data_IF_909155331827
#
_entry.id   IF_909155331827
#
_cell.length_a   1.000
_cell.length_b   1.000
_cell.length_c   1.000
_cell.angle_alpha   90.00
_cell.angle_beta   90.00
_cell.angle_gamma   90.00
#
_symmetry.space_group_name_H-M   'P 1'
#
loop_
_entity.id
_entity.type
_entity.pdbx_description
1 polymer ?
#
# COMPACT_ATOMS: atom_id res chain seq x y z
N UNK A 1 10.05 -11.51 -17.11
CA UNK A 1 9.29 -11.56 -18.42
C UNK A 1 9.10 -13.12 -18.73
N UNK A 2 9.83 -14.14 -17.83
CA UNK A 2 9.41 -15.39 -18.22
C UNK A 2 8.59 -15.75 -17.67
N UNK A 3 7.89 -15.58 -16.42
CA UNK A 3 7.59 -15.88 -15.54
C UNK A 3 5.64 -16.00 -16.45
N UNK A 4 5.21 -15.19 -17.19
CA UNK A 4 4.17 -14.41 -17.82
C UNK A 4 3.96 -15.68 -18.91
N UNK A 5 5.26 -16.07 -19.86
CA UNK A 5 5.42 -17.27 -21.12
C UNK A 5 4.36 -18.41 -20.43
N UNK A 6 5.44 -18.69 -19.46
CA UNK A 6 5.16 -20.63 -18.75
C UNK A 6 3.79 -20.44 -18.15
N UNK A 7 3.09 -19.58 -18.06
CA UNK A 7 1.84 -19.04 -17.03
C UNK A 7 0.47 -19.31 -18.40
N UNK A 8 1.03 -18.38 -19.33
CA UNK A 8 -0.01 -18.32 -20.81
C UNK A 8 0.45 -19.63 -21.29
N UNK A 9 1.35 -20.82 -21.40
CA UNK A 9 1.06 -21.98 -21.96
C UNK A 9 0.34 -23.01 -20.86
N UNK A 10 0.65 -22.74 -19.39
CA UNK A 10 -0.25 -23.48 -18.79
C UNK A 10 -1.55 -23.58 -18.62
N UNK A 11 -2.19 -22.15 -18.86
CA UNK A 11 -3.18 -21.50 -19.29
C UNK A 11 -3.99 -22.66 -20.65
N UNK A 12 -3.27 -22.71 -21.60
CA UNK A 12 -3.80 -23.27 -22.76
C UNK A 12 -3.87 -25.05 -22.57
N UNK A 13 -2.95 -25.66 -21.44
CA UNK A 13 -2.97 -26.73 -21.60
C UNK A 13 -3.79 -27.73 -20.24
N UNK A 14 -4.13 -26.43 -18.94
CA UNK A 14 -4.79 -26.99 -18.12
C UNK A 14 -5.87 -26.54 -18.30
N UNK A 15 -7.19 -27.76 -17.64
CA UNK A 15 -8.33 -27.20 -17.00
C UNK A 15 -8.04 -26.19 -16.12
N UNK A 16 -8.73 -24.74 -15.67
CA UNK A 16 -8.92 -23.74 -14.51
C UNK A 16 -8.78 -24.46 -13.59
N UNK A 17 -9.59 -25.36 -12.96
CA UNK A 17 -9.50 -25.77 -11.74
C UNK A 17 -7.82 -26.57 -11.09
N UNK A 18 -7.68 -27.45 -12.15
CA UNK A 18 -5.97 -27.57 -12.01
C UNK A 18 -4.76 -26.90 -11.97
N UNK A 19 -5.35 -25.89 -12.77
CA UNK A 19 -4.38 -24.44 -13.09
C UNK A 19 -4.42 -23.54 -11.50
N UNK A 20 -5.62 -23.39 -10.74
CA UNK A 20 -5.93 -23.12 -10.02
C UNK A 20 -5.18 -23.44 -8.37
N UNK A 21 -5.53 -24.75 -8.70
CA UNK A 21 -4.92 -26.11 -7.66
C UNK A 21 -3.14 -25.85 -7.86
N UNK A 22 -2.70 -25.85 -8.87
CA UNK A 22 -1.16 -26.00 -8.98
C UNK A 22 0.14 -24.63 -8.42
N UNK A 23 -1.22 -23.35 -8.73
CA UNK A 23 -0.90 -21.75 -8.30
C UNK A 23 -0.87 -21.68 -6.95
N UNK A 24 -2.20 -22.27 -6.70
CA UNK A 24 -2.38 -22.16 -4.79
C UNK A 24 -1.49 -22.72 -4.42
N UNK A 25 -0.87 -24.08 -5.07
CA UNK A 25 0.28 -24.67 -4.18
C UNK A 25 1.03 -24.45 -4.43
N UNK A 26 1.55 -23.43 -5.46
CA UNK A 26 3.47 -23.08 -5.49
C UNK A 26 3.17 -21.93 -4.61
N UNK A 27 2.04 -21.13 -4.54
CA UNK A 27 2.04 -19.84 -3.30
C UNK A 27 2.05 -20.42 -1.97
N UNK A 28 1.78 -21.65 -1.73
CA UNK A 28 1.80 -22.39 -0.72
C UNK A 28 3.26 -22.53 -0.10
N UNK A 29 3.80 -23.45 -0.81
CA UNK A 29 5.21 -23.80 -1.02
C UNK A 29 6.29 -22.56 -0.91
N UNK A 30 5.88 -21.46 -1.48
CA UNK A 30 6.81 -19.98 -1.43
C UNK A 30 6.37 -19.43 -0.27
N UNK A 31 4.92 -19.55 0.16
CA UNK A 31 4.62 -18.49 1.25
C UNK A 31 5.66 -19.77 2.31
N UNK A 32 5.45 -20.78 2.37
CA UNK A 32 6.21 -22.06 3.78
C UNK A 32 7.89 -21.31 3.84
N UNK A 33 8.55 -21.44 2.68
CA UNK A 33 9.80 -21.06 2.51
C UNK A 33 10.00 -19.41 3.48
N UNK A 34 9.59 -18.77 2.98
CA UNK A 34 9.83 -16.87 2.98
C UNK A 34 9.08 -17.23 4.80
N UNK A 35 7.60 -17.73 5.28
CA UNK A 35 7.59 -18.15 6.27
C UNK A 35 8.53 -18.88 7.56
N UNK A 36 9.61 -19.21 7.41
CA UNK A 36 10.10 -20.36 7.95
C UNK A 36 10.42 -19.87 9.38
N UNK A 37 10.74 -18.41 9.69
CA UNK A 37 11.09 -17.59 10.03
C UNK A 37 10.46 -17.18 11.80
N UNK A 38 9.14 -17.54 11.66
CA UNK A 38 7.88 -17.00 12.78
C UNK A 38 7.76 -15.31 12.16
N UNK A 39 8.10 -15.03 10.45
CA UNK A 39 8.13 -13.46 10.55
C UNK A 39 6.28 -13.07 10.67
N UNK A 40 5.43 -14.24 10.10
CA UNK A 40 3.97 -13.62 10.21
C UNK A 40 3.65 -13.70 11.57
N UNK A 41 4.08 -14.38 12.46
CA UNK A 41 3.67 -14.36 13.36
C UNK A 41 3.38 -13.47 14.59
N UNK A 42 4.46 -12.92 14.33
CA UNK A 42 3.92 -11.41 14.93
C UNK A 42 3.01 -10.39 14.20
N UNK A 43 2.46 -11.25 13.30
CA UNK A 43 1.43 -9.83 12.54
C UNK A 43 0.06 -10.18 13.12
N UNK A 44 -0.08 -11.33 14.13
CA UNK A 44 -0.99 -12.00 14.83
C UNK A 44 -1.69 -11.40 16.17
N UNK A 45 -0.72 -10.48 16.57
CA UNK A 45 -1.00 -9.42 18.05
C UNK A 45 -1.36 -8.29 17.16
N UNK A 46 -1.72 -8.23 15.96
CA UNK A 46 -2.34 -6.78 15.71
C UNK A 46 -3.78 -7.47 15.44
N UNK A 47 -4.45 -8.56 15.20
CA UNK A 47 -5.87 -9.13 15.28
C UNK A 47 -6.63 -8.49 15.73
N UNK A 48 -7.68 -7.67 15.44
CA UNK A 48 -9.08 -6.40 15.50
C UNK A 48 -8.61 -5.61 17.23
N UNK A 49 -6.95 -4.96 17.12
CA UNK A 49 -6.56 -4.78 18.31
C UNK A 49 -7.41 -3.09 18.38
N UNK A 50 -8.23 -2.35 17.31
CA UNK A 50 -8.17 -1.47 16.93
C UNK A 50 -9.87 -1.46 16.30
N UNK A 51 -10.47 -2.54 17.21
CA UNK A 51 -11.60 -2.92 16.71
C UNK A 51 -12.83 -1.74 16.71
N UNK A 52 -13.69 -2.07 16.01
CA UNK A 52 -14.73 -0.57 15.60
C UNK A 52 -14.17 0.96 15.80
N UNK A 53 -12.97 1.37 15.76
CA UNK A 53 -12.20 2.53 15.80
C UNK A 53 -12.40 3.01 13.99
N UNK A 54 -12.14 4.53 13.99
CA UNK A 54 -11.62 5.32 13.03
C UNK A 54 -10.45 4.75 12.31
N UNK A 55 -9.19 4.71 11.31
CA UNK A 55 -8.25 5.37 10.78
C UNK A 55 -7.91 5.78 9.58
N UNK A 56 -6.90 6.48 9.35
CA UNK A 56 -6.96 7.25 8.53
C UNK A 56 -5.55 6.76 7.39
N UNK A 57 -5.44 6.37 6.39
CA UNK A 57 -4.69 6.55 5.17
C UNK A 57 -3.95 7.39 4.93
N UNK A 58 -2.83 8.07 4.98
CA UNK A 58 -2.35 8.44 4.44
C UNK A 58 -1.17 8.83 2.61
N UNK A 59 -2.12 8.86 2.07
CA UNK A 59 -0.80 8.47 0.82
C UNK A 59 -0.37 10.06 -0.21
N UNK A 60 0.30 10.04 -1.09
CA UNK A 60 0.93 10.94 -1.50
C UNK A 60 0.39 12.03 -2.21
N UNK A 61 -0.63 12.07 -2.53
CA UNK A 61 -1.65 12.68 -3.86
C UNK A 61 -1.14 14.21 -3.83
N UNK A 62 -1.19 15.14 -4.56
CA UNK A 62 -1.64 16.46 -4.46
C UNK A 62 -2.65 17.05 -3.63
N UNK A 63 -3.79 16.22 -3.27
CA UNK A 63 -4.40 17.15 -2.91
C UNK A 63 -4.31 17.19 -1.14
N UNK A 64 -3.26 16.82 -0.68
CA UNK A 64 -2.57 16.75 0.89
C UNK A 64 -2.58 18.35 0.98
N UNK A 65 -1.71 18.78 -0.23
CA UNK A 65 -1.18 20.49 -0.24
C UNK A 65 -2.61 21.43 0.44
N UNK A 66 -3.57 20.81 0.26
CA UNK A 66 -4.87 21.74 0.51
C UNK A 66 -5.80 21.18 2.14
N UNK A 67 -4.89 20.52 2.48
CA UNK A 67 -5.70 19.92 4.00
C UNK A 67 -4.59 20.63 5.42
N UNK A 68 -5.03 20.82 6.15
CA UNK A 68 -4.33 21.19 7.59
C UNK A 68 -4.04 19.66 8.28
N UNK A 69 -3.40 18.97 7.91
CA UNK A 69 -3.37 17.45 8.67
C UNK A 69 -2.62 17.38 9.92
N UNK A 70 -2.18 18.25 10.50
CA UNK A 70 -2.09 18.78 11.97
C UNK A 70 -3.25 18.31 13.19
N UNK A 71 -4.30 18.68 11.98
CA UNK A 71 -5.72 17.93 12.86
C UNK A 71 -5.57 16.72 13.28
N UNK A 72 -5.34 15.92 12.42
CA UNK A 72 -5.20 14.25 12.82
C UNK A 72 -4.08 13.90 13.98
N UNK A 73 -3.77 14.92 14.67
CA UNK A 73 -2.63 14.57 15.86
C UNK A 73 -2.99 13.21 16.51
N UNK A 74 -4.56 13.24 16.88
CA UNK A 74 -4.95 12.51 17.64
C UNK A 74 -5.69 11.50 16.81
N UNK A 75 -5.65 10.74 15.90
CA UNK A 75 -6.13 9.58 14.83
C UNK A 75 -4.49 8.81 14.81
N UNK A 76 -5.75 7.50 14.40
CA UNK A 76 -4.47 6.46 14.44
C UNK A 76 -4.12 6.75 12.63
N UNK A 77 -3.31 7.34 12.66
CA UNK A 77 -2.90 7.36 10.89
C UNK A 77 -1.72 6.24 10.69
N UNK A 78 -1.93 5.97 8.91
CA UNK A 78 -1.13 5.03 8.19
C UNK A 78 -0.83 5.69 7.33
N UNK A 79 0.76 5.96 7.07
CA UNK A 79 1.40 6.83 5.89
C UNK A 79 1.95 5.96 5.32
N UNK A 80 2.41 6.44 4.03
CA UNK A 80 3.09 5.39 2.87
C UNK A 80 3.95 6.39 2.01
N UNK A 81 5.12 5.26 1.53
CA UNK A 81 5.79 6.05 0.41
C UNK A 81 6.36 6.97 1.19
N UNK A 82 6.72 8.10 -0.02
CA UNK A 82 7.20 9.34 0.51
C UNK A 82 6.54 10.46 1.04
N UNK A 83 5.62 9.89 1.87
CA UNK A 83 4.44 10.84 3.25
C UNK A 83 5.52 11.24 4.43
N UNK A 84 6.88 10.18 4.61
CA UNK A 84 7.75 11.29 5.21
C UNK A 84 8.43 12.45 4.69
N UNK A 85 8.12 13.06 3.51
CA UNK A 85 8.47 14.40 3.61
C UNK A 85 7.33 15.22 3.81
N UNK A 86 6.31 15.06 4.67
CA UNK A 86 5.51 16.39 5.13
C UNK A 86 5.95 16.94 6.07
N UNK A 87 5.51 18.01 6.34
CA UNK A 87 6.15 18.86 6.80
C UNK A 87 5.24 18.98 8.38
N UNK A 88 3.96 18.67 8.50
CA UNK A 88 2.86 17.99 9.53
C UNK A 88 3.57 16.51 10.26
N UNK A 89 4.61 15.95 9.45
CA UNK A 89 5.15 14.46 10.22
C UNK A 89 5.07 14.02 11.22
N UNK A 90 6.04 15.12 11.88
CA UNK A 90 6.54 14.70 13.43
C UNK A 90 5.09 15.53 14.55
N UNK A 91 4.11 16.00 14.30
CA UNK A 91 3.00 16.78 14.71
C UNK A 91 1.68 15.04 14.70
N UNK A 92 1.27 14.77 13.26
CA UNK A 92 1.01 13.69 13.31
C UNK A 92 0.99 12.36 13.53
N UNK A 93 2.57 11.66 13.78
CA UNK A 93 3.02 10.69 14.38
C UNK A 93 2.60 9.57 13.76
N UNK A 94 2.62 8.69 12.54
CA UNK A 94 2.02 7.95 12.04
C UNK A 94 2.19 6.46 12.94
N UNK A 95 1.43 5.55 13.09
CA UNK A 95 1.27 4.66 13.95
C UNK A 95 2.57 3.54 13.15
N UNK A 96 1.87 3.06 11.72
CA UNK A 96 2.64 2.56 10.73
C UNK A 96 3.42 3.37 9.91
N UNK A 97 3.91 3.18 9.06
CA UNK A 97 4.86 3.87 7.83
C UNK A 97 4.94 2.35 7.07
N UNK A 98 4.19 2.48 5.47
CA UNK A 98 4.28 1.54 4.78
C UNK A 98 5.38 1.83 3.58
N UNK A 99 6.30 1.09 3.16
CA UNK A 99 7.71 1.07 2.50
C UNK A 99 7.24 0.37 1.15
N UNK A 100 7.27 0.89 0.21
CA UNK A 100 6.53 0.16 -1.62
C UNK A 100 8.21 -1.26 -1.87
N UNK A 101 7.49 -2.38 -2.06
CA UNK A 101 8.33 -3.18 -2.43
C UNK A 101 9.67 -2.85 -3.70
N UNK A 102 11.07 -3.50 -3.21
CA UNK A 102 11.80 -2.61 -3.95
C UNK A 102 11.55 -3.50 -5.65
N UNK A 103 11.78 -2.93 -6.22
CA UNK A 103 11.60 -2.81 -7.87
C UNK A 103 12.11 -2.33 -9.14
N UNK A 104 12.56 -2.73 -9.86
CA UNK A 104 13.31 -2.20 -11.25
C UNK A 104 11.85 -1.37 -11.97
N UNK A 105 12.65 -0.34 -12.59
CA UNK A 105 14.83 0.03 -12.77
C UNK A 105 14.86 0.70 -11.63
N UNK A 106 14.46 1.05 -10.49
CA UNK A 106 15.17 1.40 -9.37
C UNK A 106 16.04 0.71 -9.40
N UNK A 107 17.29 1.79 -8.77
CA UNK A 107 19.04 1.15 -9.07
C UNK A 107 18.71 0.57 -7.08
N UNK A 108 19.98 -0.45 -6.22
CA UNK A 108 19.66 -0.58 -5.56
C UNK A 108 20.01 0.21 -4.81
N UNK A 109 21.04 0.69 -4.73
CA UNK A 109 21.58 2.01 -4.02
C UNK A 109 20.76 3.08 -4.17
N UNK A 110 19.84 3.76 -4.85
CA UNK A 110 18.63 4.61 -4.34
C UNK A 110 18.36 3.95 -3.69
N UNK A 111 17.31 2.92 -4.09
CA UNK A 111 16.54 2.01 -2.98
C UNK A 111 17.03 1.70 -1.31
N UNK A 112 18.56 1.96 -1.49
CA UNK A 112 19.09 1.82 0.07
C UNK A 112 18.95 3.43 1.03
N UNK A 113 19.12 4.24 0.12
CA UNK A 113 19.29 5.76 -0.18
C UNK A 113 17.50 6.04 0.52
N UNK A 114 16.95 5.89 -0.16
CA UNK A 114 15.56 6.02 0.17
C UNK A 114 15.04 5.22 1.69
N UNK A 115 15.26 3.87 1.80
CA UNK A 115 15.13 3.51 3.01
C UNK A 115 15.91 4.02 4.27
N UNK A 116 17.16 4.43 4.42
CA UNK A 116 17.99 5.25 4.97
C UNK A 116 16.91 6.80 5.55
N UNK A 117 16.83 7.22 4.39
CA UNK A 117 15.78 8.59 4.45
C UNK A 117 14.75 8.36 5.05
N UNK A 118 13.73 7.58 4.76
CA UNK A 118 12.63 6.80 5.46
C UNK A 118 12.82 6.70 7.04
N UNK A 119 14.37 6.12 7.65
CA UNK A 119 14.32 5.79 8.54
C UNK A 119 14.88 7.48 9.51
N UNK A 120 15.46 7.89 8.98
CA UNK A 120 16.04 9.20 9.49
C UNK A 120 15.09 10.03 9.89
N UNK A 121 13.97 10.28 8.89
CA UNK A 121 12.66 11.28 8.99
C UNK A 121 11.83 10.81 10.10
N UNK A 122 11.20 10.01 9.83
CA UNK A 122 10.41 9.28 10.44
C UNK A 122 10.49 9.28 12.03
N UNK A 123 9.18 9.71 12.78
CA UNK A 123 8.97 9.55 14.64
C UNK A 123 9.77 8.30 14.77
N UNK A 124 10.47 8.25 15.52
CA UNK A 124 11.23 6.71 16.25
C UNK A 124 10.16 5.70 16.36
N UNK A 125 9.39 6.27 17.31
CA UNK A 125 8.23 5.46 17.27
C UNK A 125 6.79 4.91 16.17
N UNK A 126 7.40 5.55 15.11
CA UNK A 126 6.46 5.04 14.02
C UNK A 126 7.25 3.06 13.54
N UNK A 127 6.12 2.54 13.70
CA UNK A 127 6.09 1.05 12.67
C UNK A 127 6.45 0.94 11.71
N UNK A 128 7.36 -0.05 10.91
CA UNK A 128 7.64 -0.13 9.44
C UNK A 128 6.70 -1.54 9.18
N UNK A 129 6.47 -1.37 7.75
CA UNK A 129 5.63 -2.29 6.96
C UNK A 129 6.35 -2.22 5.77
N UNK A 130 6.36 -3.39 5.42
CA UNK A 130 7.40 -3.76 4.22
C UNK A 130 6.93 -5.18 3.76
N UNK A 131 7.51 -5.60 2.20
CA UNK A 131 6.78 -6.60 1.51
C UNK A 131 8.35 -7.65 2.33
N UNK A 132 7.80 -9.09 2.33
CA UNK A 132 8.87 -10.19 2.35
C UNK A 132 9.68 -10.11 2.11
N UNK A 133 9.39 -10.10 0.41
CA UNK A 133 10.34 -9.98 -0.53
C UNK A 133 11.64 -8.85 -0.40
N UNK A 134 11.67 -8.26 0.62
CA UNK A 134 12.63 -7.37 1.10
C UNK A 134 13.38 -7.34 2.29
N UNK A 135 12.87 -8.17 3.26
CA UNK A 135 13.85 -8.79 4.70
C UNK A 135 15.27 -9.01 4.05
N UNK A 136 15.45 -10.02 3.23
CA UNK A 136 17.17 -10.20 3.25
C UNK A 136 17.40 -9.05 3.11
N UNK A 137 17.13 -8.08 1.84
CA UNK A 137 18.18 -6.63 1.54
C UNK A 137 17.55 -5.92 2.96
N UNK A 138 17.24 -5.93 4.13
CA UNK A 138 16.96 -5.40 4.88
C UNK A 138 18.29 -5.69 5.90
N UNK A 139 18.23 -6.83 5.90
CA UNK A 139 19.27 -8.10 6.66
C UNK A 139 20.35 -7.39 6.04
N UNK A 140 20.66 -7.79 4.48
CA UNK A 140 21.61 -8.20 4.25
C UNK A 140 22.87 -6.48 4.36
N UNK A 141 21.82 -5.29 4.55
CA UNK A 141 22.28 -4.14 4.40
C UNK A 141 22.39 -2.92 5.42
N UNK A 142 21.59 -4.26 6.70
CA UNK A 142 21.61 -3.27 7.87
C UNK A 142 20.96 -2.44 8.17
N UNK A 143 19.41 -2.35 7.22
CA UNK A 143 18.66 -0.81 7.67
C UNK A 143 17.54 -1.10 8.67
N UNK A 144 17.10 -0.09 9.06
CA UNK A 144 15.74 0.32 9.94
C UNK A 144 16.16 -1.13 11.42
N UNK A 145 17.39 -0.73 12.00
CA UNK A 145 17.82 -1.77 12.91
C UNK A 145 17.26 -1.35 14.22
N UNK A 146 16.75 -0.30 14.59
CA UNK A 146 15.94 0.20 15.33
C UNK A 146 14.59 0.22 15.60
N UNK A 147 14.40 -0.10 14.18
CA UNK A 147 12.74 -0.06 14.08
C UNK A 147 12.03 -1.42 14.54
N UNK A 148 10.70 -1.11 14.80
CA UNK A 148 9.77 -2.52 14.70
C UNK A 148 9.41 -2.42 13.42
N UNK A 149 9.19 -3.65 12.94
CA UNK A 149 9.51 -4.41 11.55
C UNK A 149 7.80 -5.06 11.39
N UNK A 150 7.30 -4.94 10.71
CA UNK A 150 6.03 -6.16 10.22
C UNK A 150 5.99 -6.13 8.62
N UNK A 151 6.01 -7.27 8.13
CA UNK A 151 6.15 -7.59 6.82
C UNK A 151 4.96 -8.56 6.38
N UNK A 152 4.34 -8.47 5.12
CA UNK A 152 3.46 -8.93 4.17
C UNK A 152 3.81 -9.84 3.17
N UNK A 153 3.06 -10.45 2.61
CA UNK A 153 3.32 -11.56 1.42
C UNK A 153 2.86 -10.47 0.60
N UNK A 154 2.57 -9.99 -0.39
CA UNK A 154 1.79 -10.03 -1.72
C UNK A 154 2.05 -11.01 -2.76
N UNK A 155 0.87 -11.71 -3.48
CA UNK A 155 1.11 -12.41 -4.75
C UNK A 155 0.20 -12.60 -5.42
N UNK A 156 0.36 -12.32 -7.11
CA UNK A 156 -0.59 -12.09 -8.61
C UNK A 156 -1.44 -13.50 -8.45
N UNK A 157 -1.60 -14.28 -7.56
CA UNK A 157 -2.26 -15.66 -7.44
C UNK A 157 -3.38 -15.49 -6.53
N UNK A 158 -3.47 -14.46 -6.12
CA UNK A 158 -4.01 -14.83 -4.57
C UNK A 158 -5.32 -13.11 -4.84
N UNK A 159 -6.61 -14.06 -4.66
CA UNK A 159 -8.11 -13.26 -4.93
C UNK A 159 -8.23 -13.03 -3.57
N UNK A 160 -8.76 -11.68 -3.45
CA UNK A 160 -9.26 -11.44 -1.86
C UNK A 160 -10.15 -12.19 -1.64
N UNK A 161 -10.46 -12.77 -0.26
CA UNK A 161 -11.27 -13.70 0.05
C UNK A 161 -12.60 -13.10 0.84
N UNK A 162 -13.25 -14.06 2.04
CA UNK A 162 -14.37 -13.56 2.16
C UNK A 162 -13.80 -13.28 3.82
N UNK A 163 -12.88 -12.69 4.23
CA UNK A 163 -11.61 -12.82 4.94
C UNK A 163 -10.42 -12.38 4.81
N UNK A 164 -9.74 -11.52 5.31
CA UNK A 164 -8.66 -10.78 5.03
C UNK A 164 -7.43 -10.93 6.47
N UNK A 165 -6.52 -11.89 5.95
CA UNK A 165 -5.41 -12.56 6.90
C UNK A 165 -4.36 -12.17 6.96
N UNK A 166 -3.26 -11.10 7.35
CA UNK A 166 -2.21 -10.46 7.10
C UNK A 166 -1.39 -11.49 7.68
N UNK A 167 -1.37 -12.72 8.07
CA UNK A 167 -0.40 -13.81 8.36
C UNK A 167 0.00 -14.60 7.28
N UNK A 168 -1.60 -14.41 6.10
CA UNK A 168 -1.40 -15.49 4.89
C UNK A 168 -0.98 -14.56 3.51
N UNK A 169 -1.18 -15.34 2.74
CA UNK A 169 -0.57 -14.52 1.16
C UNK A 169 -1.77 -13.40 1.20
N UNK A 170 -1.52 -12.06 0.69
CA UNK A 170 -2.71 -11.24 0.16
C UNK A 170 -2.42 -11.21 -1.42
N UNK A 171 -4.01 -10.36 -1.76
CA UNK A 171 -3.89 -9.91 -3.13
C UNK A 171 -2.45 -9.48 -3.79
N UNK A 172 -2.32 -9.02 -4.55
CA UNK A 172 -1.21 -8.35 -5.93
C UNK A 172 -1.16 -7.14 -5.42
N UNK A 173 -0.13 -6.43 -5.29
CA UNK A 173 -0.03 -5.40 -4.97
C UNK A 173 0.10 -4.22 -6.03
N UNK A 174 -1.26 -4.03 -6.38
CA UNK A 174 -1.37 -2.73 -7.44
C UNK A 174 -0.63 -1.22 -7.15
N UNK A 175 -0.73 -0.56 -6.33
CA UNK A 175 -0.49 0.27 -5.61
C UNK A 175 -0.31 0.62 -4.67
N UNK A 176 0.59 1.54 -3.83
CA UNK A 176 1.37 1.21 -2.51
C UNK A 176 -0.13 1.63 -1.57
N UNK A 177 -1.19 2.08 -1.43
CA UNK A 177 -2.23 2.13 -0.66
C UNK A 177 -2.70 0.93 -0.48
N UNK A 178 -3.23 -0.20 -1.54
CA UNK A 178 -3.40 -1.05 -1.17
C UNK A 178 -3.06 -2.41 -0.43
N UNK A 179 -1.39 -1.78 -0.12
CA UNK A 179 -1.06 -2.38 1.26
C UNK A 179 -1.35 -1.99 2.41
N UNK A 180 -2.29 -0.73 2.63
CA UNK A 180 -2.61 -0.39 3.92
C UNK A 180 -4.21 -0.73 4.08
N UNK A 181 -4.83 -0.58 3.20
CA UNK A 181 -5.89 -1.52 3.41
C UNK A 181 -6.18 -2.41 3.77
N UNK A 182 -5.46 -3.55 3.55
CA UNK A 182 -5.71 -5.36 4.63
C UNK A 182 -5.43 -5.21 5.94
N UNK A 183 -4.03 -3.78 5.90
CA UNK A 183 -3.28 -4.39 7.47
C UNK A 183 -4.49 -3.35 8.39
N UNK A 184 -5.16 -2.65 7.77
CA UNK A 184 -5.77 -1.37 8.57
C UNK A 184 -7.52 -2.39 8.85
N UNK A 185 -8.00 -2.70 7.73
CA UNK A 185 -9.28 -4.21 8.02
C UNK A 185 -8.62 -4.98 9.09
N UNK A 186 -7.23 -6.12 8.84
CA UNK A 186 -7.28 -6.90 9.99
C UNK A 186 -6.95 -6.57 11.26
N UNK A 187 -6.60 -4.71 11.32
CA UNK A 187 -6.46 -4.16 12.45
C UNK A 187 -7.84 -4.32 13.35
N UNK A 188 -9.09 -4.15 12.68
CA UNK A 188 -9.98 -4.24 12.77
C UNK A 188 -10.77 -3.00 12.48
N UNK A 189 -10.21 -1.89 12.29
CA UNK A 189 -10.55 -0.62 11.90
C UNK A 189 -12.15 -1.26 11.38
N UNK A 190 -12.98 0.12 11.53
CA UNK A 190 -14.83 0.14 11.19
C UNK A 190 -14.71 1.40 9.65
N UNK A 191 -13.79 2.12 9.85
CA UNK A 191 -14.32 3.53 9.00
C UNK A 191 -12.71 3.77 8.68
N UNK A 192 -12.63 3.94 7.80
CA UNK A 192 -10.95 4.13 7.36
C UNK A 192 -10.98 5.47 5.78
N UNK A 193 -10.29 6.44 6.51
CA UNK A 193 -10.30 7.84 5.91
C UNK A 193 -9.48 7.60 4.99
N UNK A 194 -9.97 7.59 3.30
CA UNK A 194 -8.79 7.76 2.28
C UNK A 194 -7.89 9.45 2.39
N UNK A 195 -6.90 9.69 2.18
CA UNK A 195 -6.42 11.01 2.40
C UNK A 195 -5.12 11.05 1.11
N UNK A 196 -5.18 11.87 0.36
CA UNK A 196 -3.99 11.77 -0.46
C UNK A 196 -4.30 10.94 -1.81
N UNK A 197 -5.62 10.31 -2.14
CA UNK A 197 -5.45 8.81 -2.36
C UNK A 197 -6.35 9.44 -3.66
N UNK A 198 -5.40 10.09 -4.90
CA UNK A 198 -6.24 10.75 -5.82
C UNK A 198 -6.24 10.00 -7.15
N UNK A 199 -5.69 9.25 -7.03
CA UNK A 199 -5.53 8.36 -8.26
C UNK A 199 -5.76 8.87 -9.55
N UNK A 200 -5.25 9.97 -10.21
CA UNK A 200 -5.19 10.68 -10.99
C UNK A 200 -4.62 10.71 -11.89
N UNK A 201 -3.42 10.05 -11.58
CA UNK A 201 -2.13 9.88 -12.51
C UNK A 201 -2.29 10.61 -13.88
N UNK A 202 -3.08 9.81 -14.69
CA UNK A 202 -3.39 10.00 -16.00
C UNK A 202 -3.80 11.40 -16.50
N UNK A 203 -4.04 12.22 -15.48
CA UNK A 203 -4.42 13.79 -16.37
C UNK A 203 -2.95 14.63 -16.42
N UNK A 204 -2.19 13.24 -16.28
CA UNK A 204 -0.61 14.34 -16.31
C UNK A 204 -0.05 13.14 -17.57
N UNK A 205 -0.60 12.58 -18.27
CA UNK A 205 0.11 11.71 -19.43
C UNK A 205 0.88 12.69 -20.49
N UNK A 206 1.87 12.35 -20.41
CA UNK A 206 2.89 12.77 -21.05
C UNK A 206 3.74 13.86 -20.39
N UNK A 207 3.05 14.21 -19.31
CA UNK A 207 4.01 14.98 -18.47
C UNK A 207 4.73 14.19 -17.08
N UNK A 208 4.94 15.71 -16.05
CA UNK A 208 5.35 14.87 -14.63
C UNK A 208 4.21 14.75 -14.02
N UNK A 209 4.64 13.52 -13.44
CA UNK A 209 3.26 13.25 -11.90
C UNK A 209 3.56 13.91 -11.06
N UNK A 210 2.23 14.60 -10.40
CA UNK A 210 2.35 15.84 -9.58
C UNK A 210 2.23 14.73 -7.76
N UNK A 211 2.90 15.30 -7.00
CA UNK A 211 3.14 14.90 -5.64
C UNK A 211 2.73 16.38 -5.12
N UNK A 212 2.75 15.72 -3.66
CA UNK A 212 2.47 16.79 -2.64
C UNK A 212 4.16 17.11 -2.38
N UNK A 213 4.89 16.16 -2.84
CA UNK A 213 6.52 16.69 -2.76
C UNK A 213 7.00 17.10 -3.92
N UNK A 214 8.04 17.70 -3.45
CA UNK A 214 8.71 18.45 -5.35
C UNK A 214 9.75 17.27 -5.41
N UNK A 215 9.52 16.80 -6.77
CA UNK A 215 10.59 15.83 -7.72
C UNK A 215 12.05 15.75 -7.35
N UNK A 216 12.39 17.52 -7.02
CA UNK A 216 13.88 17.69 -7.00
C UNK A 216 14.02 17.20 -5.58
N UNK A 217 13.72 16.56 -4.73
CA UNK A 217 14.13 15.72 -3.56
C UNK A 217 14.84 14.44 -3.78
N UNK A 218 16.08 14.25 -3.40
CA UNK A 218 17.51 13.60 -3.48
C UNK A 218 17.24 12.22 -4.18
N UNK A 219 15.35 11.62 -4.15
CA UNK A 219 15.46 9.84 -4.70
C UNK A 219 14.97 10.30 -5.44
N UNK A 220 15.29 10.15 -6.77
CA UNK A 220 15.12 9.98 -7.91
C UNK A 220 14.61 8.47 -8.10
N UNK A 221 13.02 8.15 -7.60
CA UNK A 221 12.33 7.24 -8.18
C UNK A 221 13.00 6.66 -9.47
N UNK A 222 13.48 5.72 -10.22
CA UNK A 222 13.43 5.41 -11.26
C UNK A 222 12.40 5.79 -12.59
N UNK A 223 11.69 6.66 -12.27
CA UNK A 223 10.51 7.31 -12.75
C UNK A 223 10.91 8.73 -13.83
N UNK A 224 11.92 8.62 -14.25
CA UNK A 224 12.47 9.58 -15.50
C UNK A 224 11.82 9.19 -16.48
N UNK A 225 10.75 8.47 -16.68
CA UNK A 225 10.00 7.79 -18.14
C UNK A 225 8.91 7.64 -17.27
N UNK A 226 7.73 8.01 -16.54
CA UNK A 226 6.79 7.67 -16.12
C UNK A 226 5.98 6.99 -17.44
N UNK A 227 5.73 7.41 -18.79
CA UNK A 227 5.01 6.64 -19.14
C UNK A 227 5.79 6.55 -20.68
N UNK A 228 6.74 5.40 -20.06
CA UNK A 228 7.49 4.36 -20.65
C UNK A 228 6.74 3.55 -21.83
N UNK A 229 5.58 3.17 -21.00
CA UNK A 229 4.95 1.94 -21.82
C UNK A 229 4.01 2.17 -22.91
N UNK A 230 3.70 3.34 -22.61
CA UNK A 230 2.66 4.14 -23.71
C UNK A 230 1.46 3.99 -23.11
N UNK A 231 0.17 4.62 -23.67
CA UNK A 231 -1.42 4.60 -22.79
C UNK A 231 -1.61 3.75 -22.90
N UNK A 232 -1.90 2.65 -24.12
CA UNK A 232 -2.71 1.49 -23.32
C UNK A 232 -2.08 0.78 -22.27
N UNK A 233 -1.06 0.54 -22.28
CA UNK A 233 -0.13 0.00 -21.13
C UNK A 233 -0.42 0.62 -19.66
N UNK A 234 -0.70 1.94 -19.58
CA UNK A 234 -0.76 3.13 -18.38
C UNK A 234 -2.28 2.73 -17.87
N UNK A 235 -3.65 2.84 -19.31
CA UNK A 235 -4.82 2.50 -19.30
C UNK A 235 -5.12 1.40 -18.48
N UNK A 236 -4.57 0.30 -18.63
CA UNK A 236 -4.39 -1.45 -18.36
C UNK A 236 -4.07 -1.43 -16.90
N UNK A 237 -2.75 -0.55 -16.80
CA UNK A 237 -1.93 -0.64 -15.22
C UNK A 237 -3.36 0.09 -14.54
N UNK A 238 -3.97 1.27 -14.97
CA UNK A 238 -4.98 2.13 -13.72
C UNK A 238 -6.45 1.37 -13.91
N UNK A 239 -6.82 0.43 -15.03
CA UNK A 239 -7.94 0.07 -14.78
C UNK A 239 -7.88 -1.18 -13.39
N UNK A 240 -6.45 -2.15 -13.87
CA UNK A 240 -6.05 -3.20 -12.43
C UNK A 240 -6.09 -2.52 -10.98
N UNK A 241 -5.54 -1.05 -10.77
CA UNK A 241 -5.38 -0.19 -9.57
C UNK A 241 -7.11 -0.38 -9.43
N UNK A 242 -8.28 0.44 -10.18
CA UNK A 242 -9.76 0.75 -10.07
C UNK A 242 -10.35 -0.49 -9.96
N UNK A 243 -9.72 -1.60 -10.30
CA UNK A 243 -10.70 -3.01 -9.95
C UNK A 243 -10.56 -3.23 -8.63
N UNK A 244 -8.81 -3.24 -8.14
CA UNK A 244 -8.48 -3.93 -6.65
C UNK A 244 -9.24 -3.25 -5.75
N UNK A 245 -9.15 -1.98 -5.96
CA UNK A 245 -9.52 -0.92 -5.11
C UNK A 245 -11.51 -1.12 -4.84
N UNK A 246 -11.93 -1.16 -5.84
CA UNK A 246 -13.70 -2.06 -6.20
C UNK A 246 -13.71 -3.21 -5.56
N UNK A 247 -12.76 -4.02 -5.79
CA UNK A 247 -12.90 -5.26 -4.78
C UNK A 247 -12.69 -5.06 -3.36
N UNK A 248 -11.90 -4.10 -2.90
CA UNK A 248 -11.64 -3.74 -1.69
C UNK A 248 -13.17 -3.24 -1.14
N UNK A 249 -14.07 -2.53 -2.21
CA UNK A 249 -15.06 -1.69 -1.62
C UNK A 249 -16.44 -2.67 -1.07
N UNK A 250 -16.04 -3.79 -2.48
CA UNK A 250 -17.06 -4.68 -2.42
C UNK A 250 -17.14 -5.63 -0.98
N UNK A 251 -16.02 -6.09 -0.64
CA UNK A 251 -15.00 -6.57 0.53
C UNK A 251 -15.83 -5.68 1.88
N UNK A 252 -15.70 -4.60 1.80
CA UNK A 252 -15.71 -3.52 2.96
C UNK A 252 -17.50 -3.31 2.94
N UNK A 253 -17.95 -3.43 2.14
CA UNK A 253 -19.43 -3.53 2.16
C UNK A 253 -20.02 -4.75 3.15
N UNK A 254 -19.81 -5.61 2.44
CA UNK A 254 -20.08 -7.51 3.03
C UNK A 254 -19.90 -7.11 4.50
N UNK A 255 -18.72 -6.91 5.50
CA UNK A 255 -18.12 -6.79 5.69
C UNK A 255 -18.31 -5.30 7.14
N UNK A 256 -19.81 -4.63 7.02
CA UNK A 256 -20.08 -3.40 7.66
C UNK A 256 -18.36 -2.65 8.09
N UNK A 257 -17.89 -2.43 6.85
CA UNK A 257 -16.68 -1.31 6.91
C UNK A 257 -16.81 -0.23 6.31
N UNK A 258 -16.48 0.94 6.66
CA UNK A 258 -16.77 2.39 5.34
C UNK A 258 -15.91 2.83 5.31
N UNK A 259 -15.19 2.90 3.79
CA UNK A 259 -14.04 3.36 3.01
C UNK A 259 -14.95 4.65 3.22
N UNK A 260 -14.09 6.22 3.47
CA UNK A 260 -14.43 7.46 3.10
C UNK A 260 -13.11 7.75 1.96
N UNK A 261 -13.38 8.77 1.16
CA UNK A 261 -12.32 9.38 0.60
C UNK A 261 -12.20 11.05 0.83
N UNK A 262 -11.63 11.32 1.36
CA UNK A 262 -11.23 12.74 1.66
C UNK A 262 -10.11 13.76 0.67
N UNK A 263 -9.84 13.09 -0.56
CA UNK A 263 -9.58 13.70 -1.66
C UNK A 263 -10.00 14.33 -2.41
N UNK A 264 -10.54 15.36 -2.48
CA UNK A 264 -11.15 16.06 -3.60
C UNK A 264 -11.69 15.66 -4.61
N UNK A 265 -10.87 15.84 -5.20
CA UNK A 265 -10.42 15.66 -6.59
C UNK A 265 -10.01 13.86 -7.27
N UNK A 266 -10.29 12.88 -6.35
CA UNK A 266 -10.12 11.28 -6.13
C UNK A 266 -10.66 11.32 -7.56
N UNK A 267 -10.39 10.22 -8.60
CA UNK A 267 -10.76 9.50 -9.31
C UNK A 267 -11.44 7.90 -8.84
N UNK A 268 -11.11 7.59 -7.38
CA UNK A 268 -11.92 6.62 -6.67
C UNK A 268 -13.10 6.93 -6.62
N UNK A 269 -14.36 7.90 -7.31
CA UNK A 269 -15.20 7.95 -7.10
C UNK A 269 -16.31 6.47 -6.77
N UNK A 270 -16.31 5.93 -6.48
CA UNK A 270 -16.98 4.84 -6.15
C UNK A 270 -16.69 4.42 -4.85
N UNK A 271 -15.40 5.23 -3.75
CA UNK A 271 -15.83 5.45 -2.37
C UNK A 271 -16.67 6.46 -2.10
N UNK A 272 -17.66 6.58 -1.07
CA UNK A 272 -18.23 7.93 -0.43
C UNK A 272 -17.30 8.77 -0.14
N UNK A 273 -17.30 10.10 -0.92
CA UNK A 273 -16.87 11.35 -0.05
C UNK A 273 -17.20 12.19 0.47
N UNK A 274 -16.02 12.34 1.60
CA UNK A 274 -16.31 13.48 2.34
C UNK A 274 -15.20 14.90 2.49
N UNK A 275 -15.53 16.17 2.72
CA UNK A 275 -14.98 16.65 3.09
C UNK A 275 -13.91 16.70 4.39
N UNK A 276 -12.27 17.32 3.88
CA UNK A 276 -11.54 16.75 5.05
C UNK A 276 -12.06 17.51 6.40
N UNK A 277 -12.88 18.66 5.97
CA UNK A 277 -13.15 19.41 7.43
C UNK A 277 -14.34 18.64 8.44
N UNK A 278 -14.78 17.96 7.76
CA UNK A 278 -15.82 17.28 8.23
C UNK A 278 -15.81 15.92 8.91
N UNK A 279 -14.22 15.48 9.20
CA UNK A 279 -13.90 14.79 10.05
C UNK A 279 -13.76 15.49 11.45
N UNK A 280 -13.73 16.94 11.95
CA UNK A 280 -13.31 17.51 12.54
C UNK A 280 -14.93 18.03 13.28
N UNK A 281 -15.29 17.68 13.01
CA UNK A 281 -16.92 18.32 13.35
C UNK A 281 -17.77 17.35 14.32
N UNK A 282 -18.36 18.15 15.07
CA UNK A 282 -18.94 17.12 16.55
C UNK A 282 -19.76 16.79 15.97
N UNK A 283 -19.82 15.26 16.30
CA UNK A 283 -21.52 14.74 16.25
C UNK A 283 -22.38 15.17 16.91
N UNK A 284 -23.14 16.47 16.79
CA UNK A 284 -24.12 16.97 17.26
C UNK A 284 -24.96 15.60 17.83
#
# INVERSE_FOLDING_TARGET
MSNNLILNFLKKILPPFLLDFFLTFLININFYILSNDKVFAKNKSLKKVSKNKAGVLLATGPSIKYQNLKKLKNFDCFSLSNFFFHKDLKIIKPKFHFLAPYHKPLSINDWIKWIKLADNLLPKETKIVLSIKDKNRIKKFKLLKNREIYYLYFSSFVMLKNTIDITKPLPSLQTSPLMVLPFMIYMGYKTIYLVGCDSDNLKSYGKNIQNFYSQKSEVKRGANKPWKFGIIKELENNLRVFNEFNNYKIFCEKNNIKIINLSKNSWLDFFDKANFGDLFKSKK
#
